data_IF_320404405913
#
_entry.id   IF_320404405913
#
_cell.length_a   1.000
_cell.length_b   1.000
_cell.length_c   1.000
_cell.angle_alpha   90.00
_cell.angle_beta   90.00
_cell.angle_gamma   90.00
#
_symmetry.space_group_name_H-M   'P 1'
#
loop_
_entity.id
_entity.type
_entity.pdbx_description
1 polymer ?
#
# COMPACT_ATOMS: atom_id res chain seq x y z
N UNK A 1 20.43 44.77 -1.76
CA UNK A 1 20.22 42.75 -1.73
C UNK A 1 19.60 42.49 -0.23
N UNK A 2 18.96 41.27 -0.57
CA UNK A 2 18.50 40.61 0.70
C UNK A 2 17.32 41.41 1.13
N UNK A 3 15.93 40.52 1.55
CA UNK A 3 15.91 38.95 1.55
C UNK A 3 14.04 39.05 1.56
N UNK A 4 13.80 38.07 0.96
CA UNK A 4 12.30 37.56 1.97
C UNK A 4 12.24 36.41 0.76
N UNK A 5 12.58 35.76 0.47
CA UNK A 5 11.88 34.41 -0.17
C UNK A 5 10.43 33.43 0.26
N UNK A 6 9.48 33.94 -0.14
CA UNK A 6 8.05 33.60 0.33
C UNK A 6 7.80 32.19 0.21
N UNK A 7 8.21 31.58 1.39
CA UNK A 7 8.15 29.75 1.91
C UNK A 7 6.62 29.24 1.54
N UNK A 8 6.24 28.86 0.35
CA UNK A 8 5.00 28.57 -0.25
C UNK A 8 4.82 27.29 1.15
N UNK A 9 3.92 27.99 2.08
CA UNK A 9 3.38 27.06 2.89
C UNK A 9 2.26 25.86 2.07
N UNK A 10 3.02 24.83 1.87
CA UNK A 10 2.31 23.17 1.61
C UNK A 10 1.63 23.18 2.87
N UNK A 11 -0.06 22.96 2.77
CA UNK A 11 -0.88 22.60 3.16
C UNK A 11 -0.88 21.33 3.07
N UNK A 12 -0.61 20.73 4.68
CA UNK A 12 -0.42 19.62 5.13
C UNK A 12 -1.67 19.19 4.90
N UNK A 13 -2.27 18.01 4.23
CA UNK A 13 -3.30 17.67 4.11
C UNK A 13 -3.38 16.46 5.44
N UNK A 14 -3.88 16.84 6.62
CA UNK A 14 -3.87 16.16 7.77
C UNK A 14 -5.02 14.97 7.22
N UNK A 15 -4.76 13.72 7.02
CA UNK A 15 -4.93 12.70 6.82
C UNK A 15 -5.78 12.06 8.18
N UNK A 16 -7.07 11.45 7.82
CA UNK A 16 -8.32 11.09 8.75
C UNK A 16 -7.76 9.83 9.69
N UNK A 17 -6.76 9.28 9.47
CA UNK A 17 -5.96 8.29 10.28
C UNK A 17 -4.58 8.24 10.38
N UNK A 18 -3.99 8.34 11.43
CA UNK A 18 -2.67 8.38 11.87
C UNK A 18 -1.40 7.60 10.59
N UNK A 19 -0.69 8.11 10.98
CA UNK A 19 0.88 7.94 9.66
C UNK A 19 1.11 6.07 10.00
N UNK A 20 0.87 5.55 10.56
CA UNK A 20 1.36 4.21 11.22
C UNK A 20 0.25 3.31 10.61
N UNK A 21 -1.04 3.96 10.63
CA UNK A 21 -2.63 3.23 9.45
C UNK A 21 -2.44 4.06 8.24
N UNK A 22 -2.06 4.92 8.20
CA UNK A 22 -1.28 4.89 6.43
C UNK A 22 -1.06 3.89 6.12
N UNK A 23 0.56 3.63 5.97
CA UNK A 23 1.24 3.29 5.84
C UNK A 23 0.60 1.48 5.31
N UNK A 24 0.26 1.22 6.59
CA UNK A 24 -0.46 -0.02 6.29
C UNK A 24 -1.70 -0.41 5.48
N UNK A 25 -2.30 0.62 4.95
CA UNK A 25 -3.40 0.96 4.72
C UNK A 25 -2.68 1.14 2.72
N UNK A 26 -1.78 1.84 2.96
CA UNK A 26 -1.40 1.89 1.86
C UNK A 26 -0.67 0.76 1.04
N UNK A 27 0.46 -0.32 2.02
CA UNK A 27 0.76 -1.50 1.57
C UNK A 27 -0.05 -2.35 1.25
N UNK A 28 -1.63 -2.89 1.89
CA UNK A 28 -2.16 -3.26 1.46
C UNK A 28 -2.93 -3.11 -0.14
N UNK A 29 -3.11 -1.99 -0.47
CA UNK A 29 -3.40 -1.54 -1.68
C UNK A 29 -2.26 -1.63 -2.59
N UNK A 30 -1.51 -1.40 -2.38
CA UNK A 30 -0.01 -1.81 -3.28
C UNK A 30 -0.21 -3.84 -3.46
N UNK A 31 0.17 -4.40 -2.48
CA UNK A 31 -0.27 -5.68 -2.34
C UNK A 31 -1.86 -6.33 -3.37
N UNK A 32 -2.50 -5.36 -3.21
CA UNK A 32 -3.91 -5.55 -4.57
C UNK A 32 -3.78 -5.07 -5.99
N UNK A 33 -3.26 -4.02 -5.91
CA UNK A 33 -2.42 -4.20 -7.29
C UNK A 33 -1.37 -4.71 -7.99
N UNK A 34 -0.02 -5.52 -6.93
CA UNK A 34 0.41 -6.42 -7.21
C UNK A 34 -0.29 -7.97 -7.83
N UNK A 35 -1.34 -8.08 -7.13
CA UNK A 35 -2.27 -9.24 -7.03
C UNK A 35 -2.90 -9.37 -8.94
N UNK A 36 -3.83 -8.26 -8.85
CA UNK A 36 -4.34 -7.62 -10.39
C UNK A 36 -3.15 -7.89 -11.23
N UNK A 37 -1.88 -7.80 -11.62
CA UNK A 37 -1.12 -7.59 -12.42
C UNK A 37 -0.36 -8.67 -12.24
N UNK A 38 -0.69 -9.61 -11.50
CA UNK A 38 0.56 -10.90 -11.54
C UNK A 38 -1.04 -12.11 -11.99
N UNK A 39 -1.89 -11.71 -11.74
CA UNK A 39 -2.71 -12.67 -12.23
C UNK A 39 -3.15 -12.40 -13.52
N UNK A 40 -2.84 -11.27 -14.48
CA UNK A 40 -2.57 -11.09 -15.89
C UNK A 40 -1.34 -11.81 -16.81
N UNK A 41 0.08 -11.52 -15.77
CA UNK A 41 1.29 -12.30 -16.00
C UNK A 41 0.94 -13.56 -16.11
N UNK A 42 -0.03 -14.45 -15.32
CA UNK A 42 0.42 -15.55 -15.00
C UNK A 42 -0.20 -16.60 -16.07
N UNK A 43 -0.89 -15.53 -16.81
CA UNK A 43 -1.78 -16.61 -18.47
C UNK A 43 -0.58 -16.78 -19.07
N UNK A 44 0.44 -16.34 -18.90
CA UNK A 44 1.69 -16.36 -20.12
C UNK A 44 2.89 -17.07 -20.03
N UNK A 45 2.63 -17.19 -18.52
CA UNK A 45 3.85 -17.84 -17.56
C UNK A 45 3.79 -19.27 -17.60
N UNK A 46 4.20 -19.99 -18.23
CA UNK A 46 4.77 -21.41 -17.87
C UNK A 46 6.02 -21.74 -17.14
N UNK A 47 6.47 -20.63 -16.62
CA UNK A 47 7.33 -21.50 -15.45
C UNK A 47 7.02 -21.07 -14.36
N UNK A 48 5.98 -20.76 -13.73
CA UNK A 48 5.08 -20.05 -12.99
C UNK A 48 5.59 -19.35 -11.81
N UNK A 49 6.29 -18.91 -12.26
CA UNK A 49 6.83 -17.40 -11.36
C UNK A 49 5.47 -16.53 -10.64
N UNK A 50 4.85 -16.36 -11.86
CA UNK A 50 4.05 -15.34 -11.29
C UNK A 50 3.04 -15.82 -10.36
N UNK A 51 2.85 -17.54 -10.38
CA UNK A 51 1.62 -18.07 -9.75
C UNK A 51 2.58 -18.24 -8.45
N UNK A 52 3.48 -18.57 -8.33
CA UNK A 52 4.69 -18.29 -6.88
C UNK A 52 4.37 -17.22 -5.96
N UNK A 53 4.39 -16.11 -6.63
CA UNK A 53 4.69 -14.81 -6.57
C UNK A 53 2.86 -14.24 -5.87
N UNK A 54 1.69 -14.67 -6.65
CA UNK A 54 0.61 -14.49 -6.41
C UNK A 54 0.40 -15.30 -5.58
N UNK A 55 0.97 -16.43 -4.64
CA UNK A 55 0.33 -16.99 -3.31
C UNK A 55 1.06 -16.15 -2.11
N UNK A 56 2.02 -15.69 -2.96
CA UNK A 56 2.88 -14.64 -1.28
C UNK A 56 2.41 -13.61 -0.67
N UNK A 57 2.02 -13.05 -2.34
CA UNK A 57 1.31 -11.60 -2.27
C UNK A 57 -0.09 -11.78 -1.43
N UNK A 58 -0.71 -12.84 -1.91
CA UNK A 58 -2.21 -12.83 -1.30
C UNK A 58 -2.04 -12.94 0.38
N UNK A 59 -1.18 -13.74 1.00
CA UNK A 59 -0.90 -14.43 2.38
C UNK A 59 -0.01 -12.48 2.77
N UNK A 60 0.41 -12.14 1.87
CA UNK A 60 1.03 -10.31 2.36
C UNK A 60 -0.75 -9.58 2.84
N UNK A 61 -1.17 -9.93 1.58
CA UNK A 61 -2.84 -8.91 1.99
C UNK A 61 -3.52 -8.96 2.94
N UNK A 62 -3.29 -10.56 3.17
CA UNK A 62 -4.13 -11.37 4.04
C UNK A 62 -3.59 -10.56 5.74
N UNK A 63 -2.60 -10.65 6.01
CA UNK A 63 -1.67 -10.05 6.98
C UNK A 63 -1.41 -8.71 7.18
N UNK A 64 -1.58 -8.02 6.48
CA UNK A 64 -2.16 -6.84 6.58
C UNK A 64 -3.56 -6.21 6.20
N UNK A 65 -4.44 -6.81 5.84
CA UNK A 65 -5.56 -6.04 6.16
C UNK A 65 -6.34 -6.65 7.68
N UNK A 66 -5.50 -7.98 8.42
CA UNK A 66 -5.66 -7.93 9.78
C UNK A 66 -5.17 -7.17 10.47
N UNK A 67 -3.85 -6.71 10.29
CA UNK A 67 -3.40 -5.69 10.77
C UNK A 67 -4.18 -3.94 10.66
N UNK A 68 -4.36 -3.72 9.80
CA UNK A 68 -5.49 -3.00 9.24
C UNK A 68 -7.00 -3.04 10.00
N UNK A 69 -7.56 -4.27 10.18
CA UNK A 69 -8.84 -4.42 11.39
C UNK A 69 -8.49 -4.09 12.92
N UNK A 70 -7.41 -4.68 13.18
CA UNK A 70 -6.97 -4.49 14.38
C UNK A 70 -7.15 -2.96 14.61
N UNK A 71 -5.85 -2.13 13.94
CA UNK A 71 -5.48 -0.53 13.68
C UNK A 71 -7.23 0.06 14.20
N UNK A 72 -8.40 -0.29 12.71
CA UNK A 72 -9.34 0.60 12.80
C UNK A 72 -10.48 0.02 14.22
N UNK A 73 -10.58 -1.38 14.56
CA UNK A 73 -11.14 -1.52 16.06
C UNK A 73 -10.76 -1.35 17.24
N UNK A 74 -9.79 -0.69 17.36
CA UNK A 74 -8.70 -0.34 18.36
C UNK A 74 -9.28 1.06 19.02
N UNK A 75 -9.94 1.39 17.79
CA UNK A 75 -10.48 3.20 18.18
C UNK A 75 -11.56 3.04 18.98
#
# INVERSE_FOLDING_TARGET
MQDQTTRGSTSVIDSPVDDATYNVLQALTSKLEAIEAYELYAEQDDEGLFSELLEDERRHAERLLDSLRKRLGSR
#
